data_IF_810500445567
#
_entry.id   IF_810500445567
#
_cell.length_a   1.000
_cell.length_b   1.000
_cell.length_c   1.000
_cell.angle_alpha   90.00
_cell.angle_beta   90.00
_cell.angle_gamma   90.00
#
_symmetry.space_group_name_H-M   'P 1'
#
loop_
_entity.id
_entity.type
_entity.pdbx_description
1 polymer ?
#
# COMPACT_ATOMS: atom_id res chain seq x y z
N UNK A 1 41.46 -15.83 23.42
CA UNK A 1 42.05 -17.32 23.96
C UNK A 1 41.50 -18.77 24.41
N UNK A 2 42.00 -19.62 23.88
CA UNK A 2 41.79 -21.07 23.78
C UNK A 2 40.39 -21.56 22.49
N UNK A 3 40.89 -22.16 21.56
CA UNK A 3 41.06 -23.47 21.04
C UNK A 3 40.25 -24.51 21.75
N UNK A 4 39.65 -25.52 21.33
CA UNK A 4 40.09 -26.25 19.90
C UNK A 4 38.60 -27.18 19.14
N UNK A 5 39.08 -27.97 17.64
CA UNK A 5 39.77 -28.34 17.32
C UNK A 5 38.60 -28.63 15.72
N UNK A 6 39.14 -28.87 14.50
CA UNK A 6 38.70 -29.39 13.23
C UNK A 6 38.58 -31.13 13.12
N UNK A 7 37.85 -31.12 12.58
CA UNK A 7 38.37 -33.17 11.92
C UNK A 7 37.61 -32.75 10.34
N UNK A 8 38.50 -33.75 9.45
CA UNK A 8 38.60 -34.05 7.93
C UNK A 8 37.79 -35.50 7.16
N UNK A 9 37.56 -35.03 6.11
CA UNK A 9 37.28 -35.94 4.93
C UNK A 9 37.06 -37.60 5.68
N UNK A 10 36.18 -37.70 4.49
CA UNK A 10 36.03 -39.16 3.97
C UNK A 10 35.21 -39.31 2.87
N UNK A 11 35.36 -39.98 1.32
CA UNK A 11 34.82 -40.06 -0.18
C UNK A 11 34.75 -41.20 -0.16
N UNK A 12 34.53 -42.35 -0.30
CA UNK A 12 33.80 -43.82 -0.88
C UNK A 12 33.84 -43.34 -2.80
N UNK A 13 34.51 -44.54 -3.22
CA UNK A 13 34.33 -44.97 -4.34
C UNK A 13 33.81 -46.14 -4.73
N UNK A 14 32.55 -46.05 -5.62
CA UNK A 14 32.22 -47.59 -5.92
C UNK A 14 32.56 -48.14 -7.89
N UNK A 15 33.48 -49.38 -7.35
CA UNK A 15 33.67 -50.01 -8.62
C UNK A 15 32.81 -50.74 -9.49
N UNK A 16 32.49 -50.78 -10.47
CA UNK A 16 32.13 -51.65 -11.58
C UNK A 16 31.92 -53.26 -11.93
N UNK A 17 30.96 -53.78 -12.24
CA UNK A 17 31.10 -55.28 -12.30
C UNK A 17 29.58 -55.71 -13.59
N UNK A 18 30.38 -56.72 -14.66
CA UNK A 18 29.61 -56.69 -15.72
C UNK A 18 29.10 -58.02 -16.05
N UNK A 19 27.84 -58.71 -16.63
CA UNK A 19 27.88 -59.70 -17.24
C UNK A 19 26.31 -59.53 -18.28
N UNK A 20 26.91 -60.61 -19.20
CA UNK A 20 26.10 -61.06 -20.18
C UNK A 20 26.38 -62.37 -20.54
N UNK A 21 25.41 -63.26 -21.15
CA UNK A 21 25.09 -63.02 -22.48
C UNK A 21 24.36 -63.47 -23.64
N UNK A 22 23.70 -63.22 -25.15
CA UNK A 22 23.07 -63.43 -26.47
C UNK A 22 21.35 -64.35 -26.02
N UNK A 23 20.69 -64.39 -27.27
CA UNK A 23 20.77 -63.77 -28.65
C UNK A 23 19.29 -64.48 -29.17
N UNK A 24 18.72 -64.14 -30.33
CA UNK A 24 19.38 -63.55 -31.48
C UNK A 24 17.82 -63.05 -32.12
N UNK A 25 18.42 -61.88 -33.10
CA UNK A 25 17.58 -61.54 -34.70
C UNK A 25 16.29 -61.44 -34.64
N UNK A 26 15.79 -59.80 -34.77
CA UNK A 26 15.04 -59.37 -36.07
C UNK A 26 15.02 -57.95 -36.16
N UNK A 27 15.64 -57.81 -37.24
CA UNK A 27 15.97 -56.51 -37.94
C UNK A 27 14.48 -55.95 -38.94
N UNK A 28 14.19 -54.80 -38.04
CA UNK A 28 13.16 -53.87 -39.00
C UNK A 28 13.75 -52.28 -38.98
N UNK A 29 14.42 -51.89 -39.95
CA UNK A 29 15.03 -50.77 -40.29
C UNK A 29 14.27 -49.74 -40.67
N UNK A 30 13.78 -48.41 -39.82
CA UNK A 30 13.03 -47.29 -39.95
C UNK A 30 13.80 -46.15 -40.79
N UNK A 31 13.44 -45.90 -41.70
CA UNK A 31 14.43 -44.70 -42.78
C UNK A 31 13.70 -43.72 -42.26
N UNK A 32 14.39 -43.03 -41.35
CA UNK A 32 13.89 -41.62 -40.82
C UNK A 32 14.64 -40.61 -42.51
N UNK A 33 13.49 -40.04 -43.09
CA UNK A 33 13.85 -39.69 -43.70
C UNK A 33 14.01 -37.81 -43.29
N UNK A 34 15.13 -36.90 -43.29
CA UNK A 34 15.31 -36.19 -42.35
C UNK A 34 14.75 -34.78 -43.20
N UNK A 35 13.40 -34.78 -42.45
CA UNK A 35 12.74 -33.51 -42.88
C UNK A 35 13.72 -32.32 -42.49
N UNK A 36 14.08 -31.25 -43.29
CA UNK A 36 15.18 -30.30 -42.94
C UNK A 36 14.39 -28.70 -42.13
N UNK A 37 14.90 -28.44 -41.01
CA UNK A 37 14.83 -27.81 -40.72
C UNK A 37 16.36 -27.07 -41.66
N UNK A 38 15.49 -25.49 -41.57
CA UNK A 38 17.06 -24.45 -41.86
C UNK A 38 17.51 -23.65 -41.31
N UNK A 39 18.91 -25.10 -41.02
CA UNK A 39 19.67 -24.58 -40.19
C UNK A 39 19.80 -22.94 -40.26
N UNK A 40 20.06 -21.73 -39.47
CA UNK A 40 20.48 -20.50 -39.70
C UNK A 40 21.28 -20.21 -39.49
N UNK A 41 21.86 -20.21 -40.48
CA UNK A 41 23.26 -19.60 -40.57
C UNK A 41 23.59 -18.45 -39.64
N UNK A 42 24.48 -19.09 -38.63
CA UNK A 42 25.14 -17.95 -37.89
C UNK A 42 25.85 -16.62 -38.37
N UNK A 43 25.25 -15.93 -38.78
CA UNK A 43 26.32 -14.62 -39.45
C UNK A 43 26.92 -14.03 -38.30
N UNK A 44 28.27 -14.04 -38.46
CA UNK A 44 29.40 -13.25 -37.78
C UNK A 44 29.34 -12.10 -38.31
N UNK A 45 28.58 -11.49 -36.96
CA UNK A 45 28.60 -10.28 -37.20
C UNK A 45 29.83 -9.41 -37.13
N UNK A 46 29.86 -8.59 -38.08
CA UNK A 46 30.93 -7.78 -37.64
C UNK A 46 31.58 -6.71 -36.41
N UNK A 47 32.18 -6.53 -36.14
CA UNK A 47 32.43 -5.37 -34.90
C UNK A 47 31.71 -4.71 -34.94
N UNK A 48 30.99 -4.03 -36.12
CA UNK A 48 30.39 -2.38 -36.53
C UNK A 48 29.10 -2.63 -35.91
N UNK A 49 28.50 -3.81 -36.57
CA UNK A 49 26.93 -4.31 -36.59
C UNK A 49 26.56 -4.71 -35.18
N UNK A 50 27.85 -5.44 -34.96
CA UNK A 50 27.72 -5.58 -32.84
C UNK A 50 27.22 -4.14 -31.91
N UNK A 51 28.52 -3.27 -32.55
CA UNK A 51 28.36 -1.82 -31.67
C UNK A 51 27.03 -1.15 -32.06
N UNK A 52 26.69 -0.84 -33.32
CA UNK A 52 25.24 -0.68 -33.46
C UNK A 52 24.23 -1.11 -33.23
N UNK A 53 24.40 -2.86 -32.79
CA UNK A 53 23.33 -3.81 -32.36
C UNK A 53 23.17 -3.29 -30.93
N UNK A 54 24.44 -3.20 -30.67
CA UNK A 54 24.47 -2.77 -28.77
C UNK A 54 23.76 -1.10 -28.70
N UNK A 55 24.26 -0.66 -29.36
CA UNK A 55 23.99 1.20 -29.14
C UNK A 55 22.15 0.83 -29.12
N UNK A 56 21.61 0.21 -29.97
CA UNK A 56 20.06 0.31 -30.63
C UNK A 56 19.70 -0.19 -29.84
N UNK A 57 20.04 -1.62 -28.28
CA UNK A 57 19.48 -2.44 -27.78
C UNK A 57 19.68 -1.81 -26.64
N UNK A 58 20.55 -0.90 -25.75
CA UNK A 58 20.93 0.24 -25.26
C UNK A 58 19.69 1.37 -24.97
N UNK A 59 19.71 1.89 -26.43
CA UNK A 59 18.69 2.85 -26.32
C UNK A 59 17.29 2.63 -26.47
N UNK A 60 16.75 1.40 -26.65
CA UNK A 60 15.52 0.41 -26.74
C UNK A 60 15.20 0.15 -25.41
N UNK A 61 16.39 -0.07 -24.39
CA UNK A 61 15.91 -0.28 -22.53
C UNK A 61 16.04 1.06 -21.88
N UNK A 62 17.10 2.00 -22.55
CA UNK A 62 16.75 3.42 -21.88
C UNK A 62 15.33 3.98 -22.38
N UNK A 63 15.01 3.86 -23.24
CA UNK A 63 13.64 3.93 -23.62
C UNK A 63 12.28 3.67 -23.27
N UNK A 64 12.66 2.28 -23.10
CA UNK A 64 11.76 1.69 -22.55
C UNK A 64 11.52 1.82 -20.61
N UNK A 65 12.48 1.86 -20.32
CA UNK A 65 12.52 2.98 -18.75
C UNK A 65 11.85 3.99 -18.62
N UNK A 66 12.28 4.61 -19.35
CA UNK A 66 11.77 6.32 -19.93
C UNK A 66 10.39 5.79 -19.79
N UNK A 67 9.96 5.54 -20.77
CA UNK A 67 8.25 5.21 -21.44
C UNK A 67 7.62 4.54 -20.10
N UNK A 68 8.10 3.57 -19.11
CA UNK A 68 7.80 3.27 -17.76
C UNK A 68 7.51 4.22 -16.76
N UNK A 69 8.64 4.83 -16.46
CA UNK A 69 8.18 5.82 -15.40
C UNK A 69 7.43 6.75 -15.87
N UNK A 70 7.45 7.68 -17.48
CA UNK A 70 6.70 8.54 -18.06
C UNK A 70 5.02 8.09 -17.69
N UNK A 71 4.89 6.60 -17.79
CA UNK A 71 3.61 5.80 -17.94
C UNK A 71 3.35 6.05 -16.12
N UNK A 72 3.59 5.96 -15.24
CA UNK A 72 4.18 5.26 -13.83
C UNK A 72 3.57 6.82 -13.29
N UNK A 73 4.29 7.78 -13.73
CA UNK A 73 4.44 9.33 -13.54
C UNK A 73 2.85 10.13 -14.07
N UNK A 74 2.41 9.58 -15.12
CA UNK A 74 1.58 10.09 -15.51
C UNK A 74 0.01 9.09 -15.04
N UNK A 75 0.21 7.87 -14.27
CA UNK A 75 -1.37 7.46 -13.57
C UNK A 75 -0.84 7.92 -12.28
N UNK A 76 0.06 8.52 -11.73
CA UNK A 76 0.31 8.93 -10.56
C UNK A 76 -0.45 10.86 -10.44
N UNK A 77 -0.30 11.61 -11.05
CA UNK A 77 -0.99 12.68 -11.70
C UNK A 77 -2.48 12.50 -11.71
N UNK A 78 -2.67 11.80 -12.66
CA UNK A 78 -4.53 11.55 -12.82
C UNK A 78 -5.21 11.55 -11.92
N UNK A 79 -4.58 11.09 -10.32
CA UNK A 79 -5.09 10.75 -9.10
C UNK A 79 -5.72 12.00 -9.03
N UNK A 80 -4.80 13.04 -9.13
CA UNK A 80 -5.14 14.69 -8.51
C UNK A 80 -5.57 15.69 -9.44
N UNK A 81 -5.88 15.31 -11.06
CA UNK A 81 -6.10 16.12 -12.21
C UNK A 81 -7.72 15.72 -11.92
N UNK A 82 -8.29 14.82 -11.84
CA UNK A 82 -9.59 14.14 -11.47
C UNK A 82 -10.17 14.31 -10.26
N UNK A 83 -10.11 15.40 -9.31
CA UNK A 83 -10.00 15.01 -8.14
C UNK A 83 -11.85 13.95 -7.81
N UNK A 84 -12.42 13.41 -6.84
CA UNK A 84 -13.27 13.32 -6.61
C UNK A 84 -14.05 14.02 -5.77
N UNK A 85 -15.47 14.59 -6.59
CA UNK A 85 -16.52 14.90 -5.50
C UNK A 85 -17.10 14.32 -4.61
N UNK A 86 -17.87 15.03 -3.69
CA UNK A 86 -18.35 14.23 -2.59
C UNK A 86 -20.10 15.39 -2.58
N UNK A 87 -21.11 14.71 -2.34
CA UNK A 87 -22.40 15.30 -2.46
C UNK A 87 -22.17 16.39 -1.20
N UNK A 88 -22.27 17.63 -1.69
CA UNK A 88 -22.10 18.74 -1.21
C UNK A 88 -23.15 19.27 -0.68
N UNK A 89 -23.43 19.53 0.89
CA UNK A 89 -23.93 20.30 1.54
C UNK A 89 -23.65 21.65 1.76
N UNK A 90 -22.39 22.29 1.46
CA UNK A 90 -22.54 23.75 1.31
C UNK A 90 -21.70 24.12 0.10
N UNK A 91 -21.67 25.52 0.15
CA UNK A 91 -20.85 25.87 -1.25
C UNK A 91 -18.91 25.90 -0.62
N UNK A 92 -19.15 25.94 0.42
CA UNK A 92 -17.89 24.87 0.96
C UNK A 92 -17.34 23.88 0.67
N UNK A 93 -18.19 22.67 1.02
CA UNK A 93 -17.88 21.27 0.59
C UNK A 93 -17.94 21.41 -1.51
N UNK A 94 -18.67 22.28 -1.97
CA UNK A 94 -19.12 22.08 -2.91
C UNK A 94 -17.16 22.92 -4.13
N UNK A 95 -16.35 22.96 -3.64
CA UNK A 95 -15.50 23.59 -4.17
C UNK A 95 -14.07 22.47 -3.30
N UNK A 96 -14.41 21.60 -2.28
CA UNK A 96 -13.33 20.41 -2.01
C UNK A 96 -13.18 19.83 -2.95
N UNK A 97 -12.21 19.44 -2.69
CA UNK A 97 -11.38 18.28 -4.22
C UNK A 97 -10.48 16.71 -3.36
N UNK A 98 -11.60 16.12 -3.45
CA UNK A 98 -10.16 15.05 -3.09
C UNK A 98 -9.54 14.10 -4.12
N UNK A 99 -8.30 13.84 -3.58
CA UNK A 99 -7.56 12.79 -4.57
C UNK A 99 -8.38 11.32 -4.67
N UNK A 100 -8.14 10.91 -6.58
CA UNK A 100 -9.14 9.55 -6.45
C UNK A 100 -7.76 8.26 -5.50
N UNK A 101 -7.94 8.42 -4.17
CA UNK A 101 -6.85 7.25 -3.11
C UNK A 101 -7.61 6.69 -2.79
N UNK A 102 -7.02 5.37 -2.23
CA UNK A 102 -7.96 4.84 -1.31
C UNK A 102 -8.38 5.17 0.36
N UNK A 103 -9.20 5.06 0.36
CA UNK A 103 -10.36 5.40 1.60
C UNK A 103 -11.08 4.79 2.34
N UNK A 104 -10.67 4.71 3.51
CA UNK A 104 -11.80 3.52 4.71
C UNK A 104 -13.00 3.86 4.19
N UNK A 105 -13.63 2.70 4.14
CA UNK A 105 -15.19 2.04 4.48
C UNK A 105 -15.68 3.07 5.16
N UNK A 106 -17.00 3.63 5.13
CA UNK A 106 -17.71 3.90 5.95
C UNK A 106 -19.00 4.44 5.47
N UNK A 107 -19.94 3.90 6.32
CA UNK A 107 -21.47 4.01 5.86
C UNK A 107 -22.45 5.12 6.55
N UNK A 108 -23.03 6.06 6.04
CA UNK A 108 -23.40 7.10 6.81
C UNK A 108 -24.72 6.75 7.45
N UNK A 109 -25.18 7.13 8.64
CA UNK A 109 -25.70 6.53 9.02
C UNK A 109 -27.31 7.65 9.19
N UNK A 110 -26.80 9.32 9.34
CA UNK A 110 -27.68 10.05 9.67
C UNK A 110 -27.06 11.56 8.69
N UNK A 111 -27.52 12.24 8.63
CA UNK A 111 -27.30 13.44 7.88
C UNK A 111 -28.19 14.47 8.20
N UNK A 112 -27.18 15.55 9.19
CA UNK A 112 -27.56 16.77 9.18
C UNK A 112 -26.95 17.82 8.44
N UNK A 113 -27.64 19.13 9.02
CA UNK A 113 -26.89 20.41 8.31
C UNK A 113 -25.55 20.95 8.41
N UNK A 114 -25.13 20.89 9.48
CA UNK A 114 -23.96 20.69 10.28
C UNK A 114 -22.45 19.41 10.00
N UNK A 115 -23.41 18.61 10.19
CA UNK A 115 -22.31 16.80 10.70
C UNK A 115 -23.01 15.66 10.05
N UNK A 116 -22.04 14.89 9.51
CA UNK A 116 -23.04 13.57 9.71
C UNK A 116 -22.22 12.24 10.09
N UNK A 117 -23.48 11.50 10.79
CA UNK A 117 -23.02 10.13 11.57
C UNK A 117 -22.45 9.25 10.66
N UNK A 118 -20.99 8.68 10.83
CA UNK A 118 -20.88 7.21 9.84
C UNK A 118 -20.45 6.64 10.80
N UNK A 119 -21.00 5.28 10.71
CA UNK A 119 -20.25 3.99 10.98
C UNK A 119 -19.09 3.59 9.96
N UNK A 120 -17.70 3.70 10.92
CA UNK A 120 -16.35 3.08 10.32
C UNK A 120 -16.37 1.45 10.20
N UNK A 121 -16.18 1.03 9.08
CA UNK A 121 -15.68 -0.63 9.13
C UNK A 121 -14.49 -0.59 9.91
N UNK A 122 -14.54 -2.31 10.62
CA UNK A 122 -13.13 -2.64 10.99
C UNK A 122 -12.12 -2.96 10.07
N UNK A 123 -10.89 -2.14 10.53
CA UNK A 123 -9.93 -3.09 9.86
C UNK A 123 -9.43 -3.84 10.25
N UNK A 124 -10.22 -5.33 9.37
CA UNK A 124 -10.07 -6.15 10.21
C UNK A 124 -8.53 -7.26 10.16
N UNK A 125 -8.16 -7.72 10.82
CA UNK A 125 -7.09 -8.81 10.85
C UNK A 125 -7.75 -9.78 11.12
N UNK A 126 -7.64 -10.96 9.50
CA UNK A 126 -7.99 -12.31 9.85
C UNK A 126 -6.14 -12.72 10.75
N UNK A 127 -6.67 -13.30 11.94
CA UNK A 127 -5.57 -13.77 12.55
C UNK A 127 -4.38 -14.54 12.22
N UNK A 128 -3.20 -13.59 11.92
CA UNK A 128 -1.76 -13.99 11.80
C UNK A 128 -0.93 -14.66 13.13
N UNK A 129 -0.86 -15.68 12.87
CA UNK A 129 0.13 -16.65 14.22
C UNK A 129 1.71 -15.91 14.43
N UNK A 130 2.06 -15.26 15.56
CA UNK A 130 3.52 -14.87 15.79
C UNK A 130 4.57 -15.92 14.62
N UNK A 131 4.90 -15.60 13.99
CA UNK A 131 6.24 -16.24 13.75
C UNK A 131 7.34 -15.52 14.24
N UNK A 132 8.18 -16.07 14.68
CA UNK A 132 9.48 -15.61 15.56
C UNK A 132 10.46 -14.91 14.54
N UNK A 133 11.38 -14.10 15.03
CA UNK A 133 11.90 -13.16 13.93
C UNK A 133 13.51 -13.81 12.87
N UNK A 134 13.28 -13.42 11.77
CA UNK A 134 13.94 -14.21 11.02
C UNK A 134 15.52 -13.19 10.82
N UNK A 135 16.40 -13.94 10.99
CA UNK A 135 17.78 -12.74 10.96
C UNK A 135 18.25 -12.63 9.50
N UNK A 136 17.82 -10.86 9.10
CA UNK A 136 18.42 -10.53 8.21
C UNK A 136 19.78 -10.49 7.72
N UNK A 137 20.22 -11.47 6.59
CA UNK A 137 21.53 -11.25 6.01
C UNK A 137 21.61 -10.48 5.25
N UNK A 138 22.70 -9.08 5.32
CA UNK A 138 22.67 -7.78 4.55
C UNK A 138 22.88 -8.22 3.03
N UNK A 139 21.75 -7.54 2.29
CA UNK A 139 21.75 -6.98 1.38
C UNK A 139 21.15 -6.02 1.12
N UNK A 140 21.03 -4.79 0.43
CA UNK A 140 20.62 -3.49 -0.14
C UNK A 140 18.86 -2.88 0.44
N UNK A 141 18.75 -2.02 0.15
CA UNK A 141 17.33 -1.29 0.61
C UNK A 141 16.28 -1.49 -0.08
N UNK A 142 15.64 -2.92 -0.57
CA UNK A 142 15.00 -3.14 -1.08
C UNK A 142 13.44 -3.32 0.27
N UNK A 143 12.85 -2.42 0.24
CA UNK A 143 11.28 -2.31 0.43
C UNK A 143 10.25 -1.72 -0.29
N UNK A 144 9.25 -2.45 -0.28
CA UNK A 144 7.83 -2.37 -1.31
C UNK A 144 7.75 -0.81 -0.63
N UNK A 145 8.00 0.25 -1.70
CA UNK A 145 7.23 1.53 -1.31
C UNK A 145 5.41 1.38 -1.13
N UNK A 146 5.08 2.09 0.00
CA UNK A 146 4.03 1.85 0.33
C UNK A 146 3.15 3.21 -0.78
N UNK A 147 2.03 2.13 -1.33
CA UNK A 147 0.61 3.23 -2.22
C UNK A 147 0.32 4.31 -1.37
N UNK A 148 0.37 5.28 -1.72
CA UNK A 148 -0.91 6.75 -0.77
C UNK A 148 -2.33 5.97 -0.66
N UNK A 149 -2.64 6.36 0.47
CA UNK A 149 -4.25 6.39 1.07
C UNK A 149 -4.56 7.52 1.54
N UNK A 150 -5.70 7.73 1.74
CA UNK A 150 -6.69 9.11 2.58
C UNK A 150 -7.40 8.46 3.51
N UNK A 151 -7.92 9.39 4.63
CA UNK A 151 -6.75 10.60 4.77
C UNK A 151 -5.81 9.77 6.10
N UNK A 152 -4.95 11.13 6.05
CA UNK A 152 -3.59 11.35 6.99
C UNK A 152 -4.63 11.42 8.67
N UNK A 153 -4.66 11.33 9.10
CA UNK A 153 -5.15 10.89 10.52
C UNK A 153 -4.50 11.54 11.45
N UNK A 154 -4.84 12.23 12.24
CA UNK A 154 -3.79 13.06 13.60
C UNK A 154 -5.00 13.22 14.31
N UNK A 155 -4.93 12.07 15.75
CA UNK A 155 -5.11 12.22 16.94
C UNK A 155 -4.91 12.65 18.28
N UNK A 156 -5.75 13.53 18.84
CA UNK A 156 -4.73 14.29 20.18
C UNK A 156 -5.06 13.19 21.46
N UNK A 157 -4.17 12.65 21.54
CA UNK A 157 -3.75 11.71 22.87
C UNK A 157 -3.84 11.90 24.43
N UNK A 158 -2.88 13.02 24.77
CA UNK A 158 -2.85 13.72 26.09
C UNK A 158 -2.92 15.36 25.38
N UNK A 159 -3.09 16.30 26.16
CA UNK A 159 -2.82 17.60 25.86
C UNK A 159 -1.83 18.40 25.16
N UNK A 160 -0.09 17.79 25.02
CA UNK A 160 0.79 18.50 24.07
C UNK A 160 1.39 16.87 23.26
N UNK A 161 0.40 15.95 23.10
CA UNK A 161 0.83 14.54 22.42
C UNK A 161 0.12 14.11 21.20
N UNK A 162 0.07 14.51 19.95
CA UNK A 162 -0.12 14.55 18.99
C UNK A 162 0.02 13.14 18.23
N UNK A 163 -0.59 11.79 17.94
CA UNK A 163 -0.37 10.86 17.18
C UNK A 163 -0.67 10.80 15.48
N UNK A 164 0.00 10.51 14.52
CA UNK A 164 -0.57 10.78 13.22
C UNK A 164 -0.37 9.01 13.18
N UNK A 165 -2.02 8.95 12.23
CA UNK A 165 -1.80 7.40 11.60
C UNK A 165 -2.31 7.67 10.25
N UNK A 166 -1.58 7.01 9.06
CA UNK A 166 -2.02 6.37 8.19
C UNK A 166 -2.96 5.26 7.49
N UNK A 167 -3.64 5.15 6.85
CA UNK A 167 -4.62 3.99 6.55
C UNK A 167 -3.66 2.75 5.71
N UNK A 168 -3.98 1.73 5.61
CA UNK A 168 -2.94 0.72 5.08
C UNK A 168 -3.77 0.62 3.58
N UNK A 169 -3.65 0.27 2.72
CA UNK A 169 -4.16 -0.36 1.56
C UNK A 169 -4.42 -1.49 1.43
N UNK A 170 -5.40 -1.80 1.31
CA UNK A 170 -6.61 -3.37 1.28
C UNK A 170 -5.87 -4.21 0.73
N UNK A 171 -4.58 -4.24 -0.58
CA UNK A 171 -3.86 -4.88 -1.45
C UNK A 171 -2.87 -6.30 0.06
N UNK A 172 -3.05 -5.42 0.64
CA UNK A 172 -2.16 -6.20 1.89
C UNK A 172 -3.13 -6.82 2.66
N UNK A 173 -3.98 -6.65 2.86
CA UNK A 173 -5.18 -7.23 3.76
C UNK A 173 -3.86 -8.06 4.86
N UNK A 174 -4.12 -9.23 5.29
CA UNK A 174 -3.71 -9.76 6.62
C UNK A 174 -2.07 -9.82 6.27
N UNK A 175 -1.51 -9.57 5.22
CA UNK A 175 -0.40 -9.95 4.79
C UNK A 175 0.49 -8.42 4.86
N UNK A 176 0.80 -7.90 6.05
CA UNK A 176 0.97 -6.51 6.24
C UNK A 176 2.57 -6.72 6.08
N UNK A 177 3.48 -5.38 5.62
CA UNK A 177 4.95 -5.59 5.89
C UNK A 177 5.41 -5.03 6.69
N UNK A 178 6.36 -5.42 7.19
CA UNK A 178 6.94 -4.78 8.82
C UNK A 178 7.77 -3.67 8.31
N UNK A 179 7.09 -2.62 8.89
CA UNK A 179 7.80 -1.23 8.99
C UNK A 179 9.57 -1.59 9.19
N UNK A 180 10.23 -0.39 8.17
CA UNK A 180 11.60 -0.32 8.68
C UNK A 180 11.89 0.26 9.86
N UNK A 181 11.20 0.91 9.93
CA UNK A 181 11.30 2.32 11.47
C UNK A 181 10.28 1.42 12.49
N UNK A 182 11.16 0.89 14.13
CA UNK A 182 10.83 0.33 14.72
C UNK A 182 9.83 1.74 16.04
N UNK A 183 9.43 2.34 15.42
CA UNK A 183 8.95 3.76 15.99
C UNK A 183 7.34 3.41 15.39
N UNK A 184 7.17 3.02 14.06
CA UNK A 184 5.99 2.62 13.90
C UNK A 184 5.19 1.58 14.03
N UNK A 185 3.86 1.62 14.46
CA UNK A 185 3.21 0.10 14.86
C UNK A 185 2.05 0.33 14.16
N UNK A 186 1.68 -0.91 13.50
CA UNK A 186 0.32 -1.33 13.03
C UNK A 186 -0.51 -1.32 14.02
N UNK A 187 -1.41 -0.97 13.80
CA UNK A 187 -3.13 -1.30 14.77
C UNK A 187 -4.03 -1.14 14.11
N UNK A 188 -5.05 -2.18 14.05
CA UNK A 188 -6.35 -2.48 13.95
C UNK A 188 -6.85 -1.25 14.51
N UNK A 189 -8.32 -1.08 13.72
CA UNK A 189 -8.99 0.35 14.20
C UNK A 189 -10.15 -0.63 14.21
N UNK A 190 -11.18 -0.38 15.45
CA UNK A 190 -12.20 -1.43 15.95
C UNK A 190 -13.57 -0.61 14.55
N UNK A 191 -14.28 -0.94 14.73
CA UNK A 191 -16.04 -0.47 14.10
C UNK A 191 -15.97 0.45 15.29
N UNK A 192 -16.01 1.76 15.09
CA UNK A 192 -16.71 2.76 15.75
C UNK A 192 -17.93 3.80 14.85
N UNK A 193 -18.24 4.26 15.04
CA UNK A 193 -19.50 5.30 15.12
C UNK A 193 -18.93 6.80 15.19
N UNK A 194 -19.27 7.23 14.24
CA UNK A 194 -18.57 9.05 14.63
C UNK A 194 -19.06 10.09 13.75
N UNK A 195 -19.11 11.71 14.69
CA UNK A 195 -19.66 12.43 13.92
C UNK A 195 -19.02 12.97 13.10
N UNK A 196 -18.99 13.60 11.83
CA UNK A 196 -18.33 14.21 11.56
C UNK A 196 -18.30 15.90 10.30
N UNK A 197 -17.41 16.67 10.36
CA UNK A 197 -17.66 17.88 10.04
C UNK A 197 -16.55 17.92 8.93
N UNK A 198 -16.86 18.31 7.98
CA UNK A 198 -15.80 18.62 6.50
C UNK A 198 -15.39 20.64 6.50
N UNK A 199 -14.51 20.54 6.28
CA UNK A 199 -13.75 21.96 6.36
C UNK A 199 -12.66 22.68 5.71
N UNK A 200 -12.41 23.26 4.68
CA UNK A 200 -11.53 23.68 3.95
C UNK A 200 -10.01 24.39 4.38
N UNK A 201 -9.24 24.54 3.87
CA UNK A 201 -8.33 25.27 4.08
C UNK A 201 -7.33 25.46 4.75
N UNK A 202 -6.48 25.81 5.96
CA UNK A 202 -5.59 25.49 6.45
C UNK A 202 -6.11 24.15 8.18
N UNK A 203 -4.99 23.18 8.32
CA UNK A 203 -5.34 22.91 9.88
C UNK A 203 -4.52 23.28 10.62
N UNK A 204 -5.37 24.70 11.73
CA UNK A 204 -4.75 25.62 12.90
C UNK A 204 -5.07 24.90 13.78
N UNK A 205 -4.72 25.10 15.40
CA UNK A 205 -5.00 24.61 16.40
C UNK A 205 -6.46 25.50 16.89
N UNK A 206 -6.68 26.75 16.39
CA UNK A 206 -7.90 27.57 16.63
C UNK A 206 -8.74 27.26 15.52
N UNK A 207 -8.63 27.04 14.69
CA UNK A 207 -9.80 26.26 13.62
C UNK A 207 -10.25 25.05 14.26
N UNK A 208 -9.51 24.20 14.59
CA UNK A 208 -9.39 22.85 15.08
C UNK A 208 -10.25 22.90 16.07
N UNK A 209 -9.96 23.73 17.03
CA UNK A 209 -11.08 24.27 18.44
C UNK A 209 -11.93 24.65 18.24
N UNK A 210 -12.04 25.41 17.12
CA UNK A 210 -13.61 25.87 16.68
C UNK A 210 -14.20 25.01 15.93
N UNK A 211 -14.19 24.30 15.09
CA UNK A 211 -14.43 23.51 14.88
C UNK A 211 -15.24 22.16 15.90
N UNK A 212 -14.72 21.94 16.87
CA UNK A 212 -14.68 20.81 17.55
C UNK A 212 -15.59 21.50 18.63
N UNK A 213 -15.22 22.84 18.79
CA UNK A 213 -16.36 23.36 20.09
C UNK A 213 -17.80 23.45 19.35
N UNK A 214 -17.97 24.04 18.08
CA UNK A 214 -19.24 24.25 17.07
C UNK A 214 -20.03 22.19 16.89
N UNK A 215 -18.77 21.38 16.79
CA UNK A 215 -19.90 19.98 16.50
C UNK A 215 -20.20 19.47 18.15
N UNK A 216 -19.21 19.92 19.12
CA UNK A 216 -19.39 19.31 20.61
C UNK A 216 -20.92 19.82 20.29
N UNK A 217 -21.09 20.85 20.40
CA UNK A 217 -22.68 21.73 21.01
C UNK A 217 -23.95 21.63 19.75
N UNK A 218 -23.24 21.08 18.74
CA UNK A 218 -24.22 20.69 18.05
C UNK A 218 -24.88 19.27 18.55
N UNK A 219 -24.30 18.24 18.96
CA UNK A 219 -24.06 17.14 19.38
C UNK A 219 -24.95 16.65 20.55
N UNK A 220 -24.80 18.20 21.51
CA UNK A 220 -25.40 17.80 22.50
C UNK A 220 -27.13 17.40 22.82
N UNK A 221 -27.79 18.49 21.17
CA UNK A 221 -28.83 18.33 20.81
C UNK A 221 -29.63 17.34 20.18
N UNK A 222 -28.74 16.48 19.67
CA UNK A 222 -28.56 15.03 18.67
C UNK A 222 -29.82 14.42 19.59
N UNK A 223 -31.09 13.65 18.51
CA UNK A 223 -32.14 12.96 19.71
C UNK A 223 -31.80 11.55 19.32
N UNK A 224 -30.30 10.76 18.64
CA UNK A 224 -30.17 9.83 18.72
C UNK A 224 -28.54 9.58 19.16
N UNK A 225 -27.80 10.36 19.04
CA UNK A 225 -26.55 9.43 19.18
C UNK A 225 -25.95 10.86 20.48
N UNK A 226 -25.16 10.52 21.23
CA UNK A 226 -23.88 11.15 22.42
C UNK A 226 -22.55 11.23 22.41
N UNK A 227 -21.43 12.17 22.53
CA UNK A 227 -19.97 12.00 22.24
C UNK A 227 -20.03 10.99 23.17
N UNK A 228 -19.00 9.87 22.75
CA UNK A 228 -18.58 8.72 23.59
C UNK A 228 -17.64 9.43 24.61
N UNK A 229 -17.92 8.80 26.07
CA UNK A 229 -16.75 9.35 27.29
C UNK A 229 -15.54 9.20 26.77
N UNK A 230 -14.60 9.99 26.86
CA UNK A 230 -13.42 10.32 26.81
C UNK A 230 -12.99 10.16 25.07
N UNK A 231 -14.52 10.85 24.32
CA UNK A 231 -13.98 10.77 22.75
C UNK A 231 -12.95 12.23 22.53
N UNK A 232 -11.80 11.78 22.07
CA UNK A 232 -11.16 12.82 21.69
C UNK A 232 -11.32 12.98 20.31
N UNK A 233 -10.99 14.35 20.01
CA UNK A 233 -10.81 14.90 18.54
C UNK A 233 -10.06 13.89 17.67
N UNK A 234 -10.32 13.73 16.49
CA UNK A 234 -9.65 12.97 15.23
C UNK A 234 -9.62 13.91 14.28
N UNK A 235 -8.40 14.73 13.51
CA UNK A 235 -8.09 15.58 12.27
C UNK A 235 -8.23 14.42 11.02
N UNK A 236 -9.11 14.23 9.68
CA UNK A 236 -8.66 13.66 8.69
C UNK A 236 -8.22 14.47 7.89
N UNK A 237 -6.90 14.71 7.52
CA UNK A 237 -6.23 15.52 5.96
C UNK A 237 -6.66 14.40 4.80
N UNK A 238 -7.49 15.38 3.56
CA UNK A 238 -7.20 13.90 2.51
C UNK A 238 -6.07 14.87 1.31
N UNK A 239 -5.99 15.64 1.33
CA UNK A 239 -5.15 16.55 0.60
C UNK A 239 -3.86 16.81 0.43
N UNK A 240 -2.78 15.98 -0.61
CA UNK A 240 -1.36 16.66 -0.61
C UNK A 240 -1.07 17.97 -0.25
N UNK A 241 0.18 18.63 0.52
CA UNK A 241 0.70 19.77 0.90
C UNK A 241 0.75 20.99 -0.44
N UNK A 242 0.37 20.23 -1.70
CA UNK A 242 0.70 21.00 -2.57
C UNK A 242 -0.76 21.33 -3.27
N UNK A 243 -2.21 20.94 -2.65
CA UNK A 243 -3.63 21.44 -3.33
C UNK A 243 -3.83 22.75 -2.73
N UNK A 244 -4.30 23.48 -3.53
CA UNK A 244 -4.82 25.01 -2.69
C UNK A 244 -5.59 24.78 -1.74
N UNK A 245 -5.37 25.44 -0.64
CA UNK A 245 -5.87 25.58 0.12
C UNK A 245 -7.59 25.88 0.37
N UNK A 246 -8.34 26.53 -0.54
CA UNK A 246 -9.56 26.08 -0.30
C UNK A 246 -9.91 25.57 -1.00
N UNK A 247 -9.73 24.36 -1.84
CA UNK A 247 -10.22 23.10 -2.12
C UNK A 247 -9.73 21.67 -1.24
N UNK A 248 -8.80 21.82 -0.34
CA UNK A 248 -8.28 20.39 0.84
C UNK A 248 -9.99 20.30 1.24
N UNK A 249 -9.64 18.83 1.45
CA UNK A 249 -10.85 18.72 1.86
C UNK A 249 -9.87 18.16 3.62
N UNK A 250 -10.56 18.83 4.84
CA UNK A 250 -9.91 18.56 6.08
C UNK A 250 -11.48 17.89 6.74
N UNK A 251 -11.59 17.41 7.56
CA UNK A 251 -12.59 16.77 8.49
C UNK A 251 -12.07 16.73 9.82
N UNK A 252 -13.02 17.19 11.17
CA UNK A 252 -12.92 16.97 12.65
C UNK A 252 -13.79 16.01 12.68
N UNK A 253 -13.66 15.03 13.09
CA UNK A 253 -14.36 13.80 13.36
C UNK A 253 -14.37 13.58 15.42
N UNK A 254 -15.45 13.56 16.19
CA UNK A 254 -15.65 12.55 17.39
C UNK A 254 -15.88 11.59 17.31
N UNK A 255 -15.82 10.80 17.93
CA UNK A 255 -16.26 8.97 18.29
C UNK A 255 -17.99 9.40 19.13
N UNK A 256 -18.81 9.13 18.52
CA UNK A 256 -20.01 8.90 19.28
C UNK A 256 -20.77 7.15 19.54
N UNK A 257 -21.64 7.40 20.31
CA UNK A 257 -22.08 6.00 20.52
C UNK A 257 -24.19 6.26 20.72
N UNK A 258 -24.88 5.49 20.49
CA UNK A 258 -25.93 5.69 20.28
C UNK A 258 -26.69 5.85 21.94
N UNK A 259 -27.61 6.79 22.35
CA UNK A 259 -27.96 7.07 23.35
C UNK A 259 -29.28 5.71 23.59
N UNK A 260 -28.37 5.22 24.80
CA UNK A 260 -29.70 4.44 25.63
C UNK A 260 -31.13 5.13 25.75
N UNK A 261 -31.85 4.35 25.82
CA UNK A 261 -33.26 4.88 25.47
C UNK A 261 -33.96 4.28 26.79
#
# INVERSE_FOLDING_TARGET
MLLCKPSLLTLPQLRTSTSTPRNPKRSLSIITTNSTTPTQRRRTMSAFEARISLVFALASQASSLSQRLLADTATEVVKYVFPKRFESRTLEEALMAVPDLETVNFKVLSRGDLYEIREVENTTKETMEMTTPVFTRKTQSDGEKMEMTTPVITKREDQDKWKMSFVMPSKYGANLPLPKDSSVTIREVPRKIIAVVAFSGFVTDEEVKQRESKLREALKNDAQFQIKERGSVEIAQYNPPFTLPFQRRNEIALEVEKKEK
#
